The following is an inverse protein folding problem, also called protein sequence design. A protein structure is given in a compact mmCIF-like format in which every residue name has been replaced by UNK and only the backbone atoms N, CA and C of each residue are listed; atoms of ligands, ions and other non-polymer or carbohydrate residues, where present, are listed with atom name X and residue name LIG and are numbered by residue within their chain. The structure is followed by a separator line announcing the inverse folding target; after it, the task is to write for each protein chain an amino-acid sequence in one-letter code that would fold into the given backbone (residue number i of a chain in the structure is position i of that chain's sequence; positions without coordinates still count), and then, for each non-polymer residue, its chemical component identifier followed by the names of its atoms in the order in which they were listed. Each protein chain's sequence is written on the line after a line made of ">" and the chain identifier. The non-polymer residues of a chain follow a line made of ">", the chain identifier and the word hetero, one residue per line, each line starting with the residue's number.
data_IF_814091637522
#
_entry.id   IF_814091637522
#
_cell.length_a   1.000
_cell.length_b   1.000
_cell.length_c   1.000
_cell.angle_alpha   90.00
_cell.angle_beta   90.00
_cell.angle_gamma   90.00
#
_symmetry.space_group_name_H-M   'P 1'
#
loop_
_entity.id
_entity.type
_entity.pdbx_description
1 polymer ?
#
# COMPACT_ATOMS: atom_id res chain seq x y z
N UNK A 1 5.74 -11.08 -19.35
CA UNK A 1 5.23 -10.50 -18.73
C UNK A 1 4.42 -10.00 -19.91
N UNK A 2 2.98 -9.60 -19.65
CA UNK A 2 2.02 -9.69 -20.10
C UNK A 2 1.98 -7.81 -19.67
N UNK A 3 1.72 -7.51 -20.39
CA UNK A 3 1.72 -5.59 -20.35
C UNK A 3 0.09 -5.35 -20.16
N UNK A 4 -0.15 -5.09 -18.85
CA UNK A 4 -1.81 -4.76 -18.69
C UNK A 4 -1.52 -3.31 -19.04
N UNK A 5 -2.67 -3.20 -20.41
CA UNK A 5 -2.57 -1.97 -21.48
C UNK A 5 -3.78 -1.45 -20.25
N UNK A 6 -3.44 -0.24 -19.81
CA UNK A 6 -4.05 0.55 -19.12
C UNK A 6 -4.17 1.51 -20.45
N UNK A 7 -5.37 2.33 -21.09
CA UNK A 7 -5.63 2.69 -21.30
C UNK A 7 -6.41 4.22 -20.56
N UNK A 8 -5.37 4.85 -20.41
CA UNK A 8 -6.12 6.44 -19.95
C UNK A 8 -6.39 6.28 -20.98
N UNK A 9 -7.54 7.11 -21.60
CA UNK A 9 -8.58 7.84 -22.09
C UNK A 9 -8.12 9.20 -22.08
N UNK A 10 -7.72 9.71 -23.62
CA UNK A 10 -7.85 11.16 -23.52
C UNK A 10 -9.31 11.79 -22.93
N UNK A 11 -9.27 12.73 -22.20
CA UNK A 11 -10.16 13.73 -21.66
C UNK A 11 -11.30 13.28 -22.46
N UNK A 12 -12.53 12.19 -21.79
CA UNK A 12 -13.47 11.96 -22.63
C UNK A 12 -15.05 12.36 -21.79
N UNK A 13 -15.90 13.46 -22.26
CA UNK A 13 -17.08 13.21 -21.48
C UNK A 13 -17.66 12.02 -21.21
N UNK A 14 -18.27 11.64 -20.30
CA UNK A 14 -18.70 10.44 -19.83
C UNK A 14 -19.52 10.47 -20.83
N UNK A 15 -19.31 9.13 -21.54
CA UNK A 15 -20.69 8.53 -22.41
C UNK A 15 -21.96 8.05 -21.30
N UNK A 16 -22.61 8.41 -21.11
CA UNK A 16 -23.37 7.52 -19.98
C UNK A 16 -23.14 6.97 -18.62
N UNK A 17 -22.38 7.44 -17.54
CA UNK A 17 -22.03 7.17 -16.54
C UNK A 17 -23.33 7.37 -15.70
N UNK A 18 -23.63 6.60 -14.85
CA UNK A 18 -24.68 6.42 -14.04
C UNK A 18 -23.95 6.16 -12.53
N UNK A 19 -24.26 6.51 -11.36
CA UNK A 19 -23.77 6.99 -9.80
C UNK A 19 -23.87 5.42 -9.38
N UNK A 20 -22.18 4.78 -8.98
CA UNK A 20 -22.34 3.62 -8.68
C UNK A 20 -22.62 3.38 -6.91
N UNK A 21 -23.14 2.35 -6.88
CA UNK A 21 -23.17 2.35 -4.84
C UNK A 21 -22.17 1.35 -4.35
N UNK A 22 -21.85 1.43 -3.22
CA UNK A 22 -20.76 0.59 -2.33
C UNK A 22 -21.74 -0.75 -2.37
N UNK A 23 -21.01 -1.63 -2.30
CA UNK A 23 -21.64 -3.10 -2.00
C UNK A 23 -22.66 -3.46 -3.26
N UNK A 24 -22.89 -2.83 -3.93
CA UNK A 24 -23.62 -3.48 -4.92
C UNK A 24 -23.55 -3.97 -6.36
N UNK A 25 -23.64 -4.66 -6.64
CA UNK A 25 -23.59 -5.76 -8.10
C UNK A 25 -23.90 -4.74 -9.33
N UNK A 26 -22.78 -4.98 -10.30
CA UNK A 26 -22.92 -4.12 -11.28
C UNK A 26 -22.67 -4.78 -12.48
N UNK A 27 -22.90 -5.29 -13.47
CA UNK A 27 -22.82 -5.90 -14.74
C UNK A 27 -21.34 -5.16 -15.60
N UNK A 28 -20.33 -5.35 -15.35
CA UNK A 28 -19.23 -4.98 -16.53
C UNK A 28 -18.88 -6.08 -17.72
N UNK A 29 -18.19 -5.15 -18.67
CA UNK A 29 -17.92 -6.22 -19.56
C UNK A 29 -18.83 -6.27 -21.11
N UNK A 30 -18.66 -7.14 -22.12
CA UNK A 30 -19.50 -7.18 -23.39
C UNK A 30 -20.66 -8.26 -23.39
N UNK A 31 -21.71 -7.49 -23.54
CA UNK A 31 -22.77 -8.43 -23.77
C UNK A 31 -23.43 -8.49 -25.24
N UNK A 32 -23.14 -9.75 -25.86
CA UNK A 32 -23.45 -10.17 -26.99
C UNK A 32 -25.45 -10.17 -26.92
N UNK A 33 -25.81 -10.36 -28.28
CA UNK A 33 -27.06 -10.93 -28.05
C UNK A 33 -27.28 -11.77 -29.47
N UNK A 34 -28.01 -12.76 -29.95
CA UNK A 34 -28.40 -13.76 -30.90
C UNK A 34 -29.67 -12.38 -31.96
N UNK A 35 -28.94 -12.62 -33.07
CA UNK A 35 -29.92 -12.00 -33.80
C UNK A 35 -31.18 -12.30 -33.88
N UNK A 36 -32.19 -11.36 -34.33
CA UNK A 36 -33.34 -11.81 -34.26
C UNK A 36 -34.09 -12.77 -32.88
N UNK A 37 -33.74 -13.02 -31.85
CA UNK A 37 -34.20 -13.12 -30.71
C UNK A 37 -34.09 -12.44 -29.80
N UNK A 38 -32.99 -11.88 -29.54
CA UNK A 38 -32.10 -10.55 -28.44
C UNK A 38 -32.22 -11.11 -27.31
N UNK A 39 -31.49 -12.95 -27.48
CA UNK A 39 -31.07 -13.66 -26.13
C UNK A 39 -29.55 -13.65 -25.89
N UNK A 40 -29.61 -13.14 -24.97
CA UNK A 40 -28.03 -12.93 -24.48
C UNK A 40 -27.13 -13.98 -24.78
N UNK A 41 -26.08 -13.74 -25.65
CA UNK A 41 -24.95 -14.92 -26.13
C UNK A 41 -23.71 -14.68 -24.72
N UNK A 42 -23.94 -16.01 -23.89
CA UNK A 42 -23.11 -15.91 -22.96
C UNK A 42 -21.37 -16.45 -23.63
N UNK A 43 -20.11 -15.88 -23.12
CA UNK A 43 -19.11 -15.53 -24.18
C UNK A 43 -17.70 -15.57 -23.38
N UNK A 44 -18.37 -15.62 -21.67
CA UNK A 44 -17.65 -15.52 -20.82
C UNK A 44 -16.62 -14.25 -20.49
N UNK A 45 -17.64 -12.83 -21.28
CA UNK A 45 -16.78 -11.93 -21.18
C UNK A 45 -17.58 -10.84 -20.65
N UNK A 46 -18.40 -11.05 -19.86
CA UNK A 46 -19.96 -10.12 -18.80
C UNK A 46 -19.42 -10.73 -16.91
N UNK A 47 -19.28 -10.10 -16.20
CA UNK A 47 -18.98 -10.23 -15.13
C UNK A 47 -19.99 -9.06 -13.97
N UNK A 48 -20.46 -9.79 -12.99
CA UNK A 48 -20.89 -8.45 -11.83
C UNK A 48 -19.87 -8.14 -11.16
N UNK A 49 -19.66 -7.37 -10.78
CA UNK A 49 -18.44 -6.03 -10.03
C UNK A 49 -19.13 -5.78 -8.55
N UNK A 50 -19.05 -5.45 -7.76
CA UNK A 50 -19.09 -4.70 -6.61
C UNK A 50 -18.33 -4.59 -5.82
N UNK A 51 -18.13 -2.73 -5.94
CA UNK A 51 -16.79 -2.13 -4.84
C UNK A 51 -17.42 -2.32 -3.32
N UNK A 52 -16.63 -2.42 -2.89
CA UNK A 52 -16.89 -3.03 -0.73
C UNK A 52 -16.86 -1.65 -0.37
N UNK A 53 -15.23 -1.34 -0.78
CA UNK A 53 -14.75 -0.27 0.00
C UNK A 53 -13.18 -0.02 -0.27
N UNK A 54 -12.90 1.01 -0.66
CA UNK A 54 -11.38 1.54 -0.05
C UNK A 54 -10.38 1.91 0.76
N UNK A 55 -9.22 2.23 0.85
CA UNK A 55 -8.42 2.47 1.58
C UNK A 55 -7.02 2.99 1.12
N UNK A 56 -6.09 3.93 2.07
CA UNK A 56 -4.53 3.69 1.72
C UNK A 56 -3.95 3.42 2.51
N UNK A 57 -2.55 2.73 2.49
CA UNK A 57 -1.35 2.14 2.72
C UNK A 57 -0.14 2.95 2.89
N UNK A 58 1.10 2.80 2.73
CA UNK A 58 2.17 3.29 3.02
C UNK A 58 3.05 1.64 2.12
N UNK A 59 2.56 0.52 3.13
CA UNK A 59 2.57 -1.07 2.67
C UNK A 59 1.45 -2.25 2.74
N UNK A 60 1.83 -2.54 1.89
CA UNK A 60 0.73 -3.95 1.33
C UNK A 60 1.63 -5.34 1.56
N UNK A 61 1.46 -6.51 2.09
CA UNK A 61 2.00 -7.62 2.41
C UNK A 61 1.14 -8.77 1.56
N UNK A 62 1.47 -9.42 0.50
CA UNK A 62 0.75 -10.64 0.29
C UNK A 62 1.74 -11.97 0.24
N UNK A 63 0.97 -13.14 0.46
CA UNK A 63 2.49 -14.60 0.95
C UNK A 63 3.39 -14.48 0.04
N UNK A 64 3.17 -13.97 -1.13
CA UNK A 64 4.29 -13.66 -2.24
C UNK A 64 5.42 -12.84 -2.14
N UNK A 65 4.53 -11.47 -1.90
CA UNK A 65 5.61 -9.99 -2.06
C UNK A 65 4.96 -9.35 -0.98
N UNK A 66 5.88 -8.25 -0.74
CA UNK A 66 5.59 -6.98 0.36
C UNK A 66 5.67 -5.62 -0.94
N UNK A 67 4.66 -5.35 -0.80
CA UNK A 67 4.43 -3.68 -1.50
C UNK A 67 4.78 -2.33 -1.13
N UNK A 68 5.55 -1.76 -1.18
CA UNK A 68 6.04 -0.40 -0.03
C UNK A 68 5.80 0.46 -1.00
N UNK A 69 5.32 1.38 -1.01
CA UNK A 69 4.82 3.01 -2.04
C UNK A 69 6.20 3.42 -1.93
N UNK A 70 6.52 4.13 -3.28
CA UNK A 70 8.06 4.86 -3.46
C UNK A 70 7.66 6.28 -2.97
N UNK A 71 8.73 7.10 -3.63
CA UNK A 71 9.01 8.50 -2.48
C UNK A 71 7.50 9.18 -3.48
N UNK A 72 6.92 9.80 -2.50
CA UNK A 72 5.48 10.84 -3.23
C UNK A 72 4.22 9.94 -3.47
N UNK A 73 4.63 8.35 -3.48
CA UNK A 73 3.35 7.84 -3.47
C UNK A 73 2.63 7.11 -2.20
N UNK A 74 1.54 7.06 -2.56
CA UNK A 74 0.89 5.69 -1.46
C UNK A 74 0.29 4.09 -2.14
N UNK A 75 0.17 3.51 -1.50
CA UNK A 75 -0.98 2.47 -1.94
C UNK A 75 -2.67 2.79 -2.12
N UNK A 76 -3.07 1.87 -2.64
CA UNK A 76 -4.86 2.11 -2.81
C UNK A 76 -5.37 1.10 -3.28
N UNK A 77 -5.73 0.67 -2.24
CA UNK A 77 -6.59 -0.53 -2.04
C UNK A 77 -7.91 -0.73 -2.40
N UNK A 78 -8.44 -1.66 -3.08
CA UNK A 78 -10.14 -2.05 -3.45
C UNK A 78 -10.52 -3.04 -2.78
N UNK A 79 -11.45 -2.87 -1.87
CA UNK A 79 -11.88 -4.48 -1.47
C UNK A 79 -12.99 -4.39 -2.70
N UNK A 80 -13.09 -5.52 -3.50
CA UNK A 80 -14.47 -5.98 -4.56
C UNK A 80 -14.70 -7.31 -4.13
N UNK A 81 -15.47 -7.38 -4.30
CA UNK A 81 -16.88 -8.64 -4.93
C UNK A 81 -16.45 -9.08 -6.75
N UNK A 82 -15.89 -10.29 -7.06
CA UNK A 82 -16.25 -11.00 -8.31
C UNK A 82 -17.59 -11.91 -8.19
N UNK A 83 -18.71 -12.02 -9.22
CA UNK A 83 -20.08 -12.66 -9.24
C UNK A 83 -19.77 -13.25 -10.78
N UNK A 84 -19.85 -14.22 -10.82
CA UNK A 84 -20.32 -14.91 -12.27
C UNK A 84 -21.89 -15.17 -12.54
N UNK A 85 -22.37 -14.64 -13.26
CA UNK A 85 -23.54 -14.42 -13.63
C UNK A 85 -24.16 -15.05 -15.05
N UNK A 86 -23.18 -15.47 -15.52
CA UNK A 86 -23.14 -16.05 -17.17
C UNK A 86 -22.86 -18.11 -16.85
N UNK A 87 -24.17 -18.60 -17.23
CA UNK A 87 -23.87 -20.53 -16.60
C UNK A 87 -22.64 -20.79 -17.28
N UNK A 88 -21.86 -20.43 -18.25
CA UNK A 88 -20.36 -21.00 -18.30
C UNK A 88 -19.40 -20.02 -17.16
N UNK A 89 -18.09 -20.82 -17.38
CA UNK A 89 -17.41 -20.45 -16.05
C UNK A 89 -16.12 -18.99 -16.83
N UNK A 90 -16.20 -18.27 -15.78
CA UNK A 90 -15.56 -16.92 -16.38
C UNK A 90 -14.10 -16.83 -15.19
N UNK A 91 -13.31 -16.50 -15.87
CA UNK A 91 -12.00 -16.56 -15.75
C UNK A 91 -11.47 -15.36 -15.06
N UNK A 92 -11.18 -15.42 -12.86
CA UNK A 92 -10.20 -14.57 -12.22
C UNK A 92 -9.22 -14.70 -11.81
N UNK A 93 -8.18 -14.74 -12.53
CA UNK A 93 -6.86 -14.98 -12.51
C UNK A 93 -6.58 -13.32 -12.37
N UNK A 94 -5.57 -12.84 -11.85
CA UNK A 94 -4.69 -11.50 -11.32
C UNK A 94 -5.67 -10.48 -12.37
N UNK A 95 -4.78 -9.87 -13.51
CA UNK A 95 -5.58 -8.88 -14.36
C UNK A 95 -6.50 -9.33 -15.12
N UNK A 96 -7.40 -10.61 -15.55
CA UNK A 96 -8.23 -11.04 -15.89
C UNK A 96 -9.83 -11.44 -14.60
N UNK A 97 -9.33 -10.38 -13.44
CA UNK A 97 -10.76 -10.08 -12.62
C UNK A 97 -11.36 -9.11 -13.49
N UNK A 98 -10.77 -7.61 -13.30
CA UNK A 98 -11.04 -6.42 -13.55
C UNK A 98 -10.81 -5.79 -13.58
N UNK A 99 -10.61 -4.44 -14.00
CA UNK A 99 -9.48 -3.28 -14.22
C UNK A 99 -10.16 -2.07 -13.93
N UNK A 100 -9.83 -0.86 -13.11
CA UNK A 100 -10.39 0.27 -12.95
C UNK A 100 -10.00 1.52 -14.26
N UNK A 101 -11.01 1.98 -14.30
CA UNK A 101 -10.56 3.71 -14.69
C UNK A 101 -10.55 4.52 -14.08
N UNK A 102 -10.35 5.69 -13.71
CA UNK A 102 -10.20 6.68 -13.14
C UNK A 102 -10.56 7.59 -14.21
N UNK A 103 -11.40 8.72 -13.40
CA UNK A 103 -11.83 10.10 -13.65
C UNK A 103 -11.33 11.21 -12.24
N UNK A 104 -11.25 12.01 -13.62
CA UNK A 104 -10.91 13.37 -12.53
C UNK A 104 -9.78 13.80 -11.68
N UNK A 105 -9.03 12.52 -11.86
CA UNK A 105 -8.11 12.34 -10.94
C UNK A 105 -6.55 13.67 -10.76
N UNK A 106 -6.61 14.24 -12.17
CA UNK A 106 -5.38 14.93 -12.82
C UNK A 106 -4.66 14.10 -12.86
N UNK A 107 -4.44 12.99 -12.89
CA UNK A 107 -3.69 11.51 -13.21
C UNK A 107 -3.21 11.43 -14.56
N UNK A 108 -2.63 11.53 -15.48
CA UNK A 108 -1.74 10.68 -15.96
C UNK A 108 -1.38 9.17 -16.34
N UNK A 109 -1.38 8.53 -17.82
CA UNK A 109 -1.20 7.38 -18.02
C UNK A 109 0.79 7.32 -16.92
N UNK A 110 0.71 6.47 -16.75
CA UNK A 110 1.89 6.06 -15.58
C UNK A 110 1.86 6.77 -14.67
N UNK A 111 1.09 8.21 -13.74
CA UNK A 111 0.95 8.04 -12.44
C UNK A 111 0.60 7.41 -11.67
N UNK A 112 -0.34 5.97 -12.13
CA UNK A 112 -0.56 4.66 -11.42
C UNK A 112 -0.09 3.56 -11.61
N UNK A 113 0.14 2.68 -11.12
CA UNK A 113 0.73 1.11 -11.19
C UNK A 113 -0.67 0.47 -11.03
N UNK A 114 -0.35 -0.28 -11.58
CA UNK A 114 -1.42 -1.90 -10.66
C UNK A 114 -0.07 -2.79 -10.52
N UNK A 115 -0.42 -3.36 -9.07
CA UNK A 115 0.44 -4.09 -8.66
C UNK A 115 0.32 -5.78 -8.73
N UNK A 116 -1.23 -6.06 -7.73
CA UNK A 116 -1.29 -7.05 -7.80
C UNK A 116 -3.25 -7.13 -7.10
N UNK A 117 -3.51 -8.07 -7.29
CA UNK A 117 -5.26 -8.86 -7.02
C UNK A 117 -5.24 -9.90 -6.57
N UNK A 118 -5.49 -9.83 -5.12
CA UNK A 118 -5.41 -11.23 -4.09
C UNK A 118 -7.08 -11.46 -3.43
N UNK A 119 -7.20 -11.83 -3.10
CA UNK A 119 -8.27 -12.50 -1.51
C UNK A 119 -7.82 -11.77 -0.38
N UNK A 120 -8.92 -11.44 0.46
CA UNK A 120 -8.38 -10.78 1.65
C UNK A 120 -7.73 -11.82 2.56
N UNK A 121 -8.24 -13.05 2.53
CA UNK A 121 -7.61 -14.03 3.16
C UNK A 121 -5.89 -14.42 3.30
N UNK A 122 -5.67 -13.79 2.05
CA UNK A 122 -4.18 -14.10 1.44
C UNK A 122 -4.14 -15.17 0.45
N UNK A 123 -5.30 -15.74 0.85
CA UNK A 123 -5.36 -17.38 -0.38
C UNK A 123 -5.06 -16.90 -1.84
N UNK A 124 -5.47 -18.63 -2.54
CA UNK A 124 -5.05 -18.58 -3.67
C UNK A 124 -5.83 -17.62 -4.25
N UNK A 125 -5.61 -17.04 -5.22
CA UNK A 125 -7.18 -16.79 -6.38
C UNK A 125 -7.30 -18.07 -6.74
N UNK A 126 -9.17 -17.89 -6.97
CA UNK A 126 -9.56 -19.02 -7.48
C UNK A 126 -9.44 -18.90 -9.17
N UNK A 127 -8.90 -19.93 -10.34
CA UNK A 127 -9.01 -19.18 -11.50
C UNK A 127 -9.91 -19.27 -12.66
N UNK A 128 -11.08 -19.76 -11.84
CA UNK A 128 -12.56 -19.57 -12.51
C UNK A 128 -13.58 -19.50 -11.62
N UNK A 129 -14.22 -18.83 -11.93
CA UNK A 129 -15.89 -18.99 -11.51
C UNK A 129 -16.70 -19.75 -11.80
N UNK A 130 -17.50 -20.73 -10.83
CA UNK A 130 -18.56 -21.19 -11.78
C UNK A 130 -19.55 -20.48 -12.00
N UNK A 131 -20.86 -20.62 -12.35
CA UNK A 131 -22.40 -20.10 -12.44
C UNK A 131 -22.60 -19.80 -10.82
N UNK A 132 -22.77 -18.59 -10.26
CA UNK A 132 -23.22 -17.78 -9.59
C UNK A 132 -22.29 -17.50 -8.16
N UNK A 133 -21.49 -18.60 -8.47
CA UNK A 133 -20.33 -18.30 -7.57
C UNK A 133 -19.41 -16.84 -7.30
N UNK A 134 -18.62 -16.26 -6.31
CA UNK A 134 -18.55 -15.04 -6.02
C UNK A 134 -17.16 -15.14 -5.31
N UNK A 135 -16.53 -14.64 -5.26
CA UNK A 135 -15.22 -14.72 -4.90
C UNK A 135 -14.98 -12.67 -4.22
N UNK A 136 -14.52 -12.84 -3.11
CA UNK A 136 -13.77 -11.65 -2.64
C UNK A 136 -12.54 -10.91 -3.23
N UNK A 137 -11.78 -10.11 -3.22
CA UNK A 137 -10.61 -9.74 -4.29
C UNK A 137 -10.60 -8.23 -3.26
N UNK A 138 -9.10 -8.18 -3.37
CA UNK A 138 -8.54 -7.08 -2.92
C UNK A 138 -7.31 -6.62 -4.23
N UNK A 139 -7.56 -5.24 -4.98
CA UNK A 139 -6.87 -4.82 -6.02
C UNK A 139 -5.99 -3.81 -5.32
N UNK A 140 -4.38 -3.90 -5.26
CA UNK A 140 -3.52 -3.24 -4.67
C UNK A 140 -3.29 -2.09 -5.94
N UNK A 141 -2.86 -1.10 -6.17
CA UNK A 141 -2.79 -0.16 -7.18
C UNK A 141 -1.87 1.00 -5.85
N UNK A 142 -0.87 1.64 -6.91
CA UNK A 142 0.46 2.53 -6.07
C UNK A 142 0.06 3.74 -7.01
N UNK A 143 -0.78 5.12 -5.99
CA UNK A 143 -0.96 6.46 -6.68
C UNK A 143 0.10 7.56 -6.31
N UNK A 144 0.34 8.76 -7.17
CA UNK A 144 1.19 9.72 -6.51
C UNK A 144 0.20 10.14 -5.30
N UNK A 145 1.09 11.04 -3.93
CA UNK A 145 0.56 11.51 -3.07
C UNK A 145 0.97 13.25 -2.71
N UNK A 146 0.07 14.09 -3.03
CA UNK A 146 -2.09 13.75 -2.64
C UNK A 146 -2.07 13.94 -3.82
N UNK A 147 -3.71 12.91 -3.72
CA UNK A 147 -4.75 13.13 -4.91
C UNK A 147 -5.74 13.96 -4.16
N UNK A 148 -6.38 14.60 -5.41
CA UNK A 148 -7.42 15.93 -5.00
C UNK A 148 -8.67 15.33 -5.24
N UNK A 149 -8.98 14.40 -6.15
CA UNK A 149 -10.47 13.47 -6.39
C UNK A 149 -10.11 11.86 -6.40
N UNK A 150 -11.10 11.05 -6.08
CA UNK A 150 -11.00 9.68 -6.52
C UNK A 150 -12.66 9.29 -7.19
N UNK A 151 -12.61 9.65 -8.52
CA UNK A 151 -13.70 8.90 -8.71
C UNK A 151 -12.98 7.69 -10.13
N UNK A 152 -13.88 6.51 -9.94
CA UNK A 152 -13.13 5.50 -10.11
C UNK A 152 -14.96 4.55 -11.43
N UNK A 153 -14.38 3.80 -12.32
CA UNK A 153 -15.21 2.91 -12.93
C UNK A 153 -14.76 1.56 -12.80
N UNK A 154 -15.08 0.21 -12.52
CA UNK A 154 -14.98 -1.09 -12.84
C UNK A 154 -15.36 -1.27 -14.59
N UNK A 155 -14.41 -1.83 -14.96
CA UNK A 155 -14.63 -2.30 -16.15
C UNK A 155 -14.20 -3.77 -16.82
N UNK A 156 -14.23 -4.05 -17.45
CA UNK A 156 -13.87 -5.62 -18.27
C UNK A 156 -13.84 -5.42 -19.75
N UNK A 157 -12.91 -5.89 -20.64
CA UNK A 157 -12.62 -5.64 -21.60
C UNK A 157 -12.38 -4.22 -22.30
N UNK A 158 -12.17 -4.16 -23.35
CA UNK A 158 -12.41 -2.63 -24.49
C UNK A 158 -13.68 -2.24 -24.73
N UNK A 159 -14.85 -2.63 -24.19
CA UNK A 159 -16.17 -2.64 -23.97
C UNK A 159 -15.90 -0.85 -23.66
N UNK A 160 -17.07 0.30 -24.34
CA UNK A 160 -16.60 1.77 -23.83
C UNK A 160 -18.63 1.29 -23.80
N UNK A 161 -18.81 0.75 -22.18
CA UNK A 161 -20.46 0.83 -21.71
C UNK A 161 -20.91 1.63 -20.96
N UNK A 162 -22.14 1.71 -20.39
CA UNK A 162 -22.30 2.41 -19.14
C UNK A 162 -22.08 1.98 -18.02
N UNK A 163 -20.49 2.16 -17.22
CA UNK A 163 -20.11 1.86 -16.22
C UNK A 163 -20.73 2.60 -15.24
N UNK A 164 -20.67 1.89 -13.88
CA UNK A 164 -21.07 2.65 -12.93
C UNK A 164 -20.02 3.16 -12.49
N UNK A 165 -19.98 4.59 -11.86
CA UNK A 165 -18.91 5.44 -11.80
C UNK A 165 -19.54 5.73 -10.20
N UNK A 166 -18.24 5.57 -9.26
CA UNK A 166 -18.12 5.54 -7.90
C UNK A 166 -17.23 6.95 -8.01
N UNK A 167 -17.82 7.88 -7.04
CA UNK A 167 -17.15 9.32 -5.96
C UNK A 167 -16.57 8.47 -5.03
N UNK A 168 -15.44 8.11 -4.68
CA UNK A 168 -15.09 7.80 -3.58
C UNK A 168 -14.35 8.51 -2.43
N UNK A 169 -14.23 9.91 -2.93
CA UNK A 169 -13.54 10.55 -2.56
C UNK A 169 -13.32 10.82 -0.67
N UNK A 170 -15.19 11.21 -0.37
CA UNK A 170 -15.07 11.00 1.12
C UNK A 170 -15.16 9.66 1.78
N UNK A 171 -15.36 8.50 0.96
CA UNK A 171 -15.23 7.19 0.98
C UNK A 171 -13.61 6.14 1.48
N UNK A 172 -12.84 7.03 1.01
CA UNK A 172 -11.65 6.28 1.14
C UNK A 172 -10.81 6.35 2.65
N UNK A 173 -10.95 5.23 3.63
CA UNK A 173 -10.56 5.15 4.72
C UNK A 173 -9.16 5.34 4.96
N UNK A 174 -8.99 6.32 5.97
CA UNK A 174 -7.97 6.61 6.38
C UNK A 174 -6.50 5.63 6.77
N UNK A 175 -5.41 6.12 6.34
CA UNK A 175 -4.50 5.29 6.66
C UNK A 175 -4.22 5.30 8.28
N UNK A 176 -4.09 4.17 9.33
CA UNK A 176 -3.54 4.18 10.43
C UNK A 176 -1.76 4.49 10.51
N UNK A 177 -1.01 4.94 9.26
CA UNK A 177 0.29 5.44 9.03
C UNK A 177 0.58 6.75 9.88
N UNK A 178 1.24 6.87 10.72
CA UNK A 178 1.96 8.80 11.26
C UNK A 178 2.25 9.47 9.77
N UNK A 179 2.37 8.87 8.90
CA UNK A 179 2.73 9.98 8.10
C UNK A 179 1.34 10.07 6.97
N UNK A 180 0.59 9.41 7.04
CA UNK A 180 -0.64 10.09 7.26
C UNK A 180 -1.76 11.17 7.55
N UNK A 181 -2.03 12.37 6.93
CA UNK A 181 -2.87 13.97 6.80
C UNK A 181 -3.84 14.12 7.17
N UNK A 182 -3.95 13.13 5.87
CA UNK A 182 -5.99 12.69 5.29
C UNK A 182 -5.64 11.33 4.98
N UNK A 183 -7.13 11.07 4.56
CA UNK A 183 -7.52 9.90 3.29
C UNK A 183 -6.37 9.65 2.78
N UNK A 184 -6.19 10.57 1.78
CA UNK A 184 -4.95 10.71 -0.04
C UNK A 184 -4.45 11.27 0.37
N UNK A 185 -3.48 12.17 1.21
CA UNK A 185 -2.08 12.74 1.28
C UNK A 185 -1.38 12.13 2.52
N UNK A 186 -0.38 11.67 2.10
CA UNK A 186 0.68 11.61 2.82
C UNK A 186 2.03 12.96 2.82
N UNK A 187 2.35 12.45 4.20
CA UNK A 187 3.76 13.60 4.42
C UNK A 187 4.93 12.76 3.97
N UNK A 188 6.07 13.29 3.52
CA UNK A 188 7.51 12.98 3.65
C UNK A 188 7.88 12.57 5.24
N UNK A 189 8.02 13.32 6.31
CA UNK A 189 8.59 13.88 7.50
C UNK A 189 6.87 13.63 8.66
N UNK A 190 7.45 12.76 9.61
CA UNK A 190 6.62 12.50 10.75
C UNK A 190 7.54 12.53 11.96
N UNK A 191 6.94 13.09 13.13
CA UNK A 191 7.38 13.20 14.51
C UNK A 191 6.45 12.39 15.80
N UNK A 192 6.89 11.55 16.29
CA UNK A 192 6.51 11.26 17.01
C UNK A 192 7.29 11.07 18.96
N UNK A 193 6.85 10.92 19.51
CA UNK A 193 7.18 10.98 21.28
C UNK A 193 7.89 9.49 21.14
N UNK A 194 9.12 9.49 21.88
CA UNK A 194 9.76 7.84 22.55
C UNK A 194 8.45 7.69 23.34
N UNK A 195 8.87 6.08 22.70
CA UNK A 195 7.71 4.74 23.60
C UNK A 195 6.50 4.99 22.86
N UNK A 196 6.29 5.42 21.70
CA UNK A 196 5.33 5.51 21.06
C UNK A 196 5.26 4.95 19.69
N UNK A 197 4.79 3.79 19.38
CA UNK A 197 4.89 3.02 18.06
C UNK A 197 4.65 4.36 16.74
N UNK A 198 5.47 3.77 15.92
CA UNK A 198 5.51 4.41 14.20
C UNK A 198 5.89 3.68 12.90
N UNK A 199 4.95 3.23 12.18
CA UNK A 199 5.03 2.68 10.93
C UNK A 199 6.66 3.46 10.29
N UNK A 200 7.20 2.69 9.72
CA UNK A 200 8.31 3.19 8.94
C UNK A 200 8.18 2.58 7.71
N UNK A 201 7.80 2.48 6.52
CA UNK A 201 7.25 1.27 5.37
C UNK A 201 6.83 0.59 5.74
N UNK A 202 7.34 -0.88 5.43
CA UNK A 202 7.09 -1.74 5.73
C UNK A 202 7.00 -2.30 7.30
N UNK A 203 7.57 -1.78 8.14
CA UNK A 203 7.82 -1.95 9.41
C UNK A 203 7.29 -0.88 10.89
N UNK A 204 7.19 -1.52 12.04
CA UNK A 204 6.37 -0.66 13.19
C UNK A 204 7.86 -0.52 13.92
N UNK A 205 7.76 0.42 14.44
CA UNK A 205 9.22 1.05 14.98
C UNK A 205 8.79 1.30 16.29
N UNK A 206 8.98 1.07 17.57
CA UNK A 206 9.40 1.89 18.64
C UNK A 206 10.86 2.02 19.61
N UNK A 207 11.02 3.40 19.39
CA UNK A 207 11.99 4.07 20.36
C UNK A 207 11.99 3.81 21.75
N UNK A 208 12.84 2.43 22.87
CA UNK A 208 12.97 2.24 24.16
C UNK A 208 13.37 3.32 25.17
N UNK A 209 14.56 3.86 24.36
CA UNK A 209 15.76 4.66 25.52
C UNK A 209 16.74 5.08 24.53
N UNK A 210 17.71 5.78 25.11
CA UNK A 210 18.86 6.27 25.07
C UNK A 210 19.64 5.62 26.62
N UNK A 211 20.99 4.66 26.11
CA UNK A 211 21.42 4.62 27.25
C UNK A 211 23.16 4.91 26.72
N UNK A 212 24.31 5.55 27.78
CA UNK A 212 25.36 6.34 27.35
C UNK A 212 26.54 4.98 27.68
N UNK A 213 27.62 5.25 26.71
CA UNK A 213 28.52 3.90 26.83
C UNK A 213 29.38 4.19 27.33
N UNK A 214 30.38 3.15 27.72
CA UNK A 214 31.91 3.44 28.27
C UNK A 214 33.03 3.89 27.52
N UNK A 215 32.62 3.86 26.38
CA UNK A 215 33.38 4.35 25.46
C UNK A 215 33.00 6.16 25.00
N UNK A 216 32.06 6.60 26.15
CA UNK A 216 31.92 8.02 25.62
C UNK A 216 30.40 8.14 24.16
N UNK A 217 30.59 7.08 24.14
CA UNK A 217 29.10 6.97 23.12
C UNK A 217 27.60 7.09 23.69
N UNK A 218 26.35 7.24 22.71
CA UNK A 218 25.31 6.65 23.32
C UNK A 218 24.34 5.38 22.11
N UNK A 219 23.62 4.64 22.82
CA UNK A 219 22.97 3.92 22.14
C UNK A 219 22.11 4.16 22.06
N UNK A 220 20.85 3.67 20.94
CA UNK A 220 19.60 4.43 20.68
C UNK A 220 18.77 2.95 20.33
N UNK A 221 18.33 2.29 21.53
CA UNK A 221 16.97 0.51 22.02
C UNK A 221 16.09 0.93 20.83
N UNK A 222 16.14 0.54 20.14
CA UNK A 222 14.56 0.31 19.30
C UNK A 222 14.10 -1.26 19.41
N UNK A 223 12.66 -1.30 19.48
CA UNK A 223 11.84 -2.91 18.83
C UNK A 223 11.31 -2.37 17.61
N UNK A 224 11.78 -3.40 16.75
CA UNK A 224 11.60 -3.23 15.30
C UNK A 224 10.41 -4.81 14.75
N UNK A 225 9.12 -4.57 14.06
CA UNK A 225 8.48 -5.58 14.30
C UNK A 225 8.29 -5.31 12.91
N UNK A 226 7.72 -6.92 12.53
CA UNK A 226 7.19 -6.91 11.29
C UNK A 226 5.84 -7.21 11.22
N UNK A 227 4.58 -6.55 10.78
CA UNK A 227 3.44 -6.65 10.42
C UNK A 227 3.07 -7.47 8.79
N UNK A 228 4.11 -7.61 8.23
CA UNK A 228 3.76 -7.90 6.77
C UNK A 228 3.87 -9.75 6.77
N UNK A 229 3.56 -10.61 6.38
CA UNK A 229 3.98 -11.64 5.57
C UNK A 229 4.81 -12.87 5.63
N UNK A 230 5.46 -11.07 5.09
CA UNK A 230 7.13 -12.20 4.72
C UNK A 230 8.28 -10.83 5.41
N UNK A 231 9.32 -12.04 5.59
CA UNK A 231 10.32 -11.20 6.05
C UNK A 231 10.69 -10.18 5.67
N UNK A 232 11.01 -8.70 6.09
CA UNK A 232 11.21 -7.69 5.68
C UNK A 232 12.55 -7.31 5.82
N UNK A 233 13.65 -7.18 5.00
CA UNK A 233 14.98 -6.83 5.05
C UNK A 233 15.53 -5.33 6.32
N UNK A 234 16.45 -5.42 7.01
CA UNK A 234 16.63 -4.13 7.82
C UNK A 234 17.85 -4.25 8.20
N UNK A 235 18.66 -2.72 8.35
CA UNK A 235 20.03 -2.57 9.01
C UNK A 235 20.06 -1.43 7.99
N UNK A 236 21.54 -0.59 8.19
CA UNK A 236 22.03 0.46 7.25
C UNK A 236 22.11 0.67 5.62
N UNK A 237 21.87 -0.24 5.33
CA UNK A 237 21.56 -0.34 3.89
C UNK A 237 20.27 0.43 3.60
N UNK A 238 19.02 0.21 4.84
CA UNK A 238 17.97 0.49 4.08
C UNK A 238 17.81 2.16 4.49
N UNK A 239 17.79 2.40 5.67
CA UNK A 239 17.72 4.10 6.05
C UNK A 239 19.44 4.26 6.98
N UNK A 240 18.82 5.85 7.07
CA UNK A 240 20.21 6.55 7.86
C UNK A 240 19.25 7.09 9.41
N UNK A 241 20.09 6.86 10.04
CA UNK A 241 19.70 7.05 11.18
C UNK A 241 21.07 8.08 11.55
N UNK A 242 20.22 9.40 12.48
CA UNK A 242 21.30 10.37 13.24
C UNK A 242 20.26 10.25 14.81
N UNK A 243 20.95 10.98 15.23
CA UNK A 243 20.51 11.85 16.50
C UNK A 243 21.12 13.72 16.41
N UNK A 244 20.27 14.42 17.48
CA UNK A 244 20.50 16.07 17.31
C UNK A 244 20.22 15.77 19.13
N UNK A 245 21.54 16.76 19.22
CA UNK A 245 21.38 17.19 20.88
C UNK A 245 20.75 18.66 21.14
N UNK A 246 20.69 18.84 22.60
CA UNK A 246 19.61 20.35 22.54
C UNK A 246 20.21 21.36 21.91
N UNK A 247 22.03 21.30 21.73
CA UNK A 247 22.54 22.71 20.91
C UNK A 247 22.41 22.40 19.38
N UNK A 248 21.96 21.37 19.23
CA UNK A 248 21.19 21.16 17.89
C UNK A 248 22.25 20.62 16.81
N UNK A 249 23.22 20.22 17.27
CA UNK A 249 24.41 19.47 16.47
C UNK A 249 24.09 17.84 16.25
N UNK A 250 24.05 17.73 14.88
CA UNK A 250 23.22 16.55 14.57
C UNK A 250 24.85 15.51 14.67
N UNK A 251 24.45 14.29 15.13
CA UNK A 251 25.60 13.33 14.73
C UNK A 251 24.83 12.11 14.04
N UNK A 252 25.81 11.47 13.27
CA UNK A 252 25.31 10.50 12.39
C UNK A 252 25.44 8.90 13.05
N UNK A 253 24.61 7.98 12.88
CA UNK A 253 25.16 7.00 13.27
C UNK A 253 26.49 6.12 12.69
N UNK A 254 27.12 5.43 13.88
CA UNK A 254 28.37 4.63 13.57
C UNK A 254 28.00 3.18 12.77
N UNK A 255 28.40 2.70 11.52
CA UNK A 255 27.60 2.22 10.52
C UNK A 255 27.57 0.39 11.15
N UNK A 256 26.69 -0.02 12.32
CA UNK A 256 26.40 -1.39 12.69
C UNK A 256 25.13 -1.41 13.69
N UNK A 257 24.11 -2.67 13.00
CA UNK A 257 22.70 -2.35 13.70
C UNK A 257 22.56 -3.58 14.28
N UNK A 258 22.96 -3.39 15.33
CA UNK A 258 23.24 -4.31 16.48
C UNK A 258 21.82 -5.05 17.11
N UNK A 259 21.63 -6.17 17.18
CA UNK A 259 20.29 -7.14 17.27
C UNK A 259 20.81 -7.50 18.60
N UNK A 260 20.20 -7.56 19.39
CA UNK A 260 20.21 -7.77 20.85
C UNK A 260 20.15 -9.27 21.29
N UNK A 261 19.50 -9.87 20.31
CA UNK A 261 19.32 -11.46 20.57
C UNK A 261 20.48 -11.98 20.26
N UNK A 262 20.81 -13.65 20.73
CA UNK A 262 22.20 -14.73 20.84
C UNK A 262 22.34 -15.06 20.43
N UNK A 263 21.48 -14.50 18.39
CA UNK A 263 21.61 -15.12 17.32
C UNK A 263 22.56 -14.34 16.24
N UNK A 264 22.64 -15.09 15.38
CA UNK A 264 23.03 -14.55 14.45
C UNK A 264 22.12 -13.97 13.32
N UNK A 265 21.88 -12.35 13.55
CA UNK A 265 21.15 -11.25 12.62
C UNK A 265 22.15 -11.46 11.36
N UNK A 266 20.78 -11.86 10.51
CA UNK A 266 21.42 -11.83 8.95
C UNK A 266 19.58 -10.72 8.61
N UNK A 267 20.21 -9.56 8.95
CA UNK A 267 19.17 -8.39 8.65
C UNK A 267 18.09 -8.13 7.96
N UNK A 268 17.32 -9.29 8.60
CA UNK A 268 16.16 -9.03 8.37
C UNK A 268 14.78 -9.49 10.02
N UNK A 269 13.98 -8.92 9.94
CA UNK A 269 12.91 -9.36 10.72
C UNK A 269 11.31 -9.56 10.12
N UNK A 270 11.58 -10.86 10.90
CA UNK A 270 10.62 -12.36 10.62
C UNK A 270 9.04 -11.88 10.67
N UNK A 271 8.23 -12.39 9.63
CA UNK A 271 6.36 -12.26 9.96
C UNK A 271 5.84 -12.38 11.35
N UNK A 272 5.40 -10.75 11.87
CA UNK A 272 4.85 -10.95 12.79
C UNK A 272 5.93 -11.05 14.04
N UNK A 273 6.84 -11.14 14.38
CA UNK A 273 8.07 -10.84 15.47
C UNK A 273 8.62 -9.53 15.11
N UNK A 274 8.89 -9.49 16.79
CA UNK A 274 9.68 -8.01 16.87
C UNK A 274 11.40 -8.41 17.17
N UNK A 275 12.20 -7.91 16.82
CA UNK A 275 13.53 -7.91 16.96
C UNK A 275 14.06 -6.30 17.89
N UNK A 276 14.39 -6.58 18.88
CA UNK A 276 15.15 -5.22 19.33
C UNK A 276 16.38 -5.01 18.58
N UNK A 277 17.31 -4.12 18.76
CA UNK A 277 18.75 -3.75 18.38
C UNK A 277 18.70 -2.17 18.59
N UNK A 278 19.82 -1.92 18.22
CA UNK A 278 20.65 -0.45 18.72
C UNK A 278 21.54 0.74 17.67
N UNK A 279 21.14 1.27 17.73
CA UNK A 279 21.93 2.23 16.85
C UNK A 279 23.17 2.84 17.91
N UNK A 280 24.42 2.81 17.68
CA UNK A 280 25.00 3.80 18.36
C UNK A 280 25.74 4.82 17.61
N UNK A 281 25.90 5.47 18.50
CA UNK A 281 26.15 7.42 18.05
C UNK A 281 27.54 8.09 18.78
N UNK A 282 28.54 8.84 18.32
CA UNK A 282 29.35 9.19 18.89
C UNK A 282 29.45 10.99 18.74
N UNK A 283 28.96 11.57 19.55
CA UNK A 283 29.04 12.65 19.42
C UNK A 283 30.29 13.48 19.54
N UNK A 284 30.82 14.26 18.88
CA UNK A 284 31.87 14.94 18.56
C UNK A 284 32.17 15.62 20.56
N UNK A 285 31.23 16.74 20.86
CA UNK A 285 31.33 17.42 22.10
C UNK A 285 30.58 16.48 23.25
N UNK A 286 30.45 15.26 23.06
CA UNK A 286 29.79 14.06 24.15
C UNK A 286 28.01 14.30 24.98
N UNK A 287 27.63 15.45 23.79
CA UNK A 287 26.44 16.07 24.41
C UNK A 287 25.35 14.53 24.49
N UNK A 288 24.24 14.66 25.17
CA UNK A 288 22.94 13.50 25.20
C UNK A 288 22.36 14.11 23.84
N UNK A 289 21.77 12.93 23.43
CA UNK A 289 20.92 13.31 22.44
C UNK A 289 19.52 13.22 22.86
N UNK A 290 18.64 14.31 22.39
CA UNK A 290 17.54 14.72 22.23
C UNK A 290 16.50 14.40 21.68
N UNK A 291 16.59 14.45 20.42
CA UNK A 291 15.97 13.46 19.37
C UNK A 291 16.96 12.26 18.17
N UNK A 292 16.08 11.19 18.11
CA UNK A 292 16.48 10.32 16.83
C UNK A 292 15.50 10.56 15.93
N UNK A 293 16.25 10.51 14.82
CA UNK A 293 15.62 10.62 13.20
C UNK A 293 15.85 8.66 12.33
N UNK A 294 14.59 8.60 12.40
CA UNK A 294 15.30 7.10 10.82
C UNK A 294 14.49 8.01 9.59
N UNK A 295 15.54 7.97 8.60
CA UNK A 295 14.95 8.23 7.34
C UNK A 295 15.43 7.04 6.20
N UNK A 296 14.38 6.87 5.41
CA UNK A 296 14.85 5.16 4.36
C UNK A 296 15.44 5.89 3.22
N UNK A 297 16.59 5.26 2.93
CA UNK A 297 17.20 5.45 1.73
C UNK A 297 16.17 5.83 0.36
N UNK A 298 15.76 4.69 0.22
CA UNK A 298 14.77 4.29 -0.89
C UNK A 298 13.46 5.58 -1.19
N UNK A 299 12.34 5.01 -0.20
CA UNK A 299 11.16 6.10 -0.20
C UNK A 299 11.69 7.10 -0.02
N UNK A 300 12.83 8.08 1.02
CA UNK A 300 12.90 9.51 1.48
C UNK A 300 12.10 9.50 2.64
N UNK A 301 11.25 8.70 3.51
CA UNK A 301 10.12 8.92 4.23
C UNK A 301 11.01 8.95 5.48
N UNK A 302 10.94 10.17 6.06
CA UNK A 302 11.81 10.63 7.80
C UNK A 302 10.93 10.53 9.26
N UNK A 303 11.72 9.29 10.24
CA UNK A 303 10.23 10.06 11.28
C UNK A 303 11.02 10.54 12.30
N UNK A 304 11.28 11.45 13.13
CA UNK A 304 11.95 12.57 14.18
C UNK A 304 11.41 11.96 15.50
N UNK A 305 12.05 10.86 16.21
CA UNK A 305 11.41 10.76 17.82
C UNK A 305 11.98 12.07 18.31
N UNK A 306 11.25 12.66 19.09
CA UNK A 306 11.57 13.21 20.29
C UNK A 306 11.42 13.23 21.44
N UNK A 307 12.30 13.60 22.45
CA UNK A 307 12.10 13.51 24.16
C UNK A 307 12.61 12.09 24.49
N UNK A 308 13.66 11.84 23.50
CA UNK A 308 15.04 10.93 24.53
C UNK A 308 15.01 10.99 26.01
#
# INVERSE_FOLDING_TARGET
>A
MTAVVLLAGNLQTPTRQYKGELGKFYPIGTVGHMPGTGEKIENGSSRLVAIKGVRTALAFGTQKETYVAGEGRMLFLIDAAIKNAEKIPILTGDSRSFSIRMFESGMKQGDFAYHTTVRPDMGPMKPKLQYGESMDVVLVFEFPSPIAKVRLSPYYSKSFGTDPNFDLTDKVGKSASVFARDSLTFARTATVSKGKKFDLDALEFVVKGVEKTADKGYKVVVDVSNPMPLAVKWGWQYAKATVKSAQGTETAYYPDFKVTSAGTWQGEVPPGKTVTGEYTFYPADGAAPTSFALQMNSTKRAVTVTGL
#
